data_IF_342891391735
#
_entry.id   IF_342891391735
#
_cell.length_a   1.000
_cell.length_b   1.000
_cell.length_c   1.000
_cell.angle_alpha   90.00
_cell.angle_beta   90.00
_cell.angle_gamma   90.00
#
_symmetry.space_group_name_H-M   'P 1'
#
loop_
_entity.id
_entity.type
_entity.pdbx_description
1 polymer ?
#
# COMPACT_ATOMS: atom_id res chain seq x y z
N UNK A 1 -25.03 49.97 30.42
CA UNK A 1 -25.64 48.25 28.86
C UNK A 1 -24.12 48.59 28.63
N UNK A 2 -23.07 47.88 28.89
CA UNK A 2 -22.03 47.68 28.02
C UNK A 2 -21.68 46.98 27.04
N UNK A 3 -21.23 47.27 25.99
CA UNK A 3 -21.31 45.95 24.48
C UNK A 3 -19.49 46.14 24.59
N UNK A 4 -19.74 44.60 25.36
CA UNK A 4 -18.95 44.07 25.31
C UNK A 4 -17.89 43.41 23.77
N UNK A 5 -17.13 43.76 23.09
CA UNK A 5 -16.87 44.02 21.90
C UNK A 5 -16.04 42.69 21.71
N UNK A 6 -16.91 41.38 21.29
CA UNK A 6 -16.40 40.08 21.20
C UNK A 6 -15.54 40.02 19.94
N UNK A 7 -14.98 40.57 19.21
CA UNK A 7 -14.66 40.92 17.92
C UNK A 7 -12.95 40.48 18.04
N UNK A 8 -12.32 40.64 19.59
CA UNK A 8 -10.79 40.32 19.47
C UNK A 8 -10.55 38.72 19.96
N UNK A 9 -11.11 38.00 20.25
CA UNK A 9 -11.31 36.58 20.52
C UNK A 9 -11.47 35.44 19.65
N UNK A 10 -11.43 35.34 17.72
CA UNK A 10 -11.38 34.36 17.22
C UNK A 10 -9.75 34.64 16.45
N UNK A 11 -9.03 35.25 16.31
CA UNK A 11 -7.77 35.46 15.61
C UNK A 11 -6.44 34.66 16.87
N UNK A 12 -6.32 33.56 16.78
CA UNK A 12 -5.77 32.58 17.17
C UNK A 12 -4.85 32.37 15.80
N UNK A 13 -4.57 33.37 15.26
CA UNK A 13 -3.45 33.21 14.24
C UNK A 13 -2.36 32.51 14.53
N UNK A 14 -2.32 31.45 14.98
CA UNK A 14 -0.73 30.57 15.39
C UNK A 14 -0.09 31.11 14.14
N UNK A 15 1.11 31.79 14.42
CA UNK A 15 2.10 32.30 13.12
C UNK A 15 2.73 30.71 13.07
N UNK A 16 2.79 30.80 11.44
CA UNK A 16 3.43 30.05 10.88
C UNK A 16 4.50 29.54 11.12
N UNK A 17 5.34 28.49 11.87
CA UNK A 17 6.55 28.70 12.24
C UNK A 17 7.39 28.32 10.79
N UNK A 18 8.04 29.03 10.41
CA UNK A 18 9.28 28.95 9.03
C UNK A 18 9.55 27.41 9.23
N UNK A 19 9.96 26.92 10.24
CA UNK A 19 10.37 25.49 10.01
C UNK A 19 9.57 24.43 9.82
N UNK A 20 7.99 25.04 10.02
CA UNK A 20 7.01 23.88 9.42
C UNK A 20 6.85 23.63 7.71
N UNK A 21 7.49 25.16 7.53
CA UNK A 21 7.56 25.02 5.39
C UNK A 21 8.78 24.42 5.14
N UNK A 22 9.91 24.23 5.55
CA UNK A 22 11.20 23.54 5.25
C UNK A 22 10.50 22.31 5.71
N UNK A 23 10.11 21.80 6.80
CA UNK A 23 9.75 20.25 7.25
C UNK A 23 8.65 19.80 5.90
N UNK A 24 8.12 20.35 5.61
CA UNK A 24 7.11 20.18 4.67
C UNK A 24 7.21 19.89 3.09
N UNK A 25 8.10 20.49 2.55
CA UNK A 25 9.32 20.62 1.42
C UNK A 25 10.61 19.51 1.70
N UNK A 26 10.78 19.48 3.09
CA UNK A 26 11.79 18.05 2.60
C UNK A 26 11.07 16.60 2.75
N UNK A 27 9.78 16.44 3.24
CA UNK A 27 8.90 15.39 3.66
C UNK A 27 8.57 14.94 1.87
N UNK A 28 7.49 16.39 1.09
CA UNK A 28 7.09 16.12 -0.71
C UNK A 28 8.26 15.24 -1.00
N UNK A 29 9.55 15.70 -0.60
CA UNK A 29 10.69 15.37 -1.66
C UNK A 29 11.37 14.43 -1.17
N UNK A 30 11.60 13.85 -0.28
CA UNK A 30 11.85 12.72 0.80
C UNK A 30 11.05 11.55 -0.20
N UNK A 31 9.38 11.58 0.28
CA UNK A 31 8.74 10.90 -0.20
C UNK A 31 8.48 10.71 -1.79
N UNK A 32 8.88 11.49 -2.84
CA UNK A 32 8.93 11.81 -4.12
C UNK A 32 10.47 10.90 -4.57
N UNK A 33 11.33 10.97 -3.96
CA UNK A 33 12.38 10.34 -3.89
C UNK A 33 13.05 8.57 -3.58
N UNK A 34 11.88 8.63 -2.47
CA UNK A 34 12.41 7.46 -1.76
C UNK A 34 11.38 6.47 -2.69
N UNK A 35 10.13 7.22 -3.01
CA UNK A 35 9.30 6.40 -4.51
C UNK A 35 10.03 5.81 -5.81
N UNK A 36 10.84 6.68 -6.03
CA UNK A 36 11.56 7.18 -7.40
C UNK A 36 12.74 5.84 -7.19
N UNK A 37 13.42 5.49 -6.21
CA UNK A 37 14.34 4.79 -5.44
C UNK A 37 13.43 3.34 -5.39
N UNK A 38 12.08 3.51 -4.94
CA UNK A 38 11.50 1.88 -4.57
C UNK A 38 11.07 1.28 -6.30
N UNK A 39 11.05 2.68 -7.69
CA UNK A 39 10.36 1.95 -8.86
C UNK A 39 11.68 1.51 -9.35
N UNK A 40 12.89 2.22 -9.61
CA UNK A 40 14.30 1.78 -9.88
C UNK A 40 14.77 0.63 -9.47
N UNK A 41 14.55 0.60 -8.35
CA UNK A 41 15.44 -0.90 -7.63
C UNK A 41 14.17 -2.03 -8.08
N UNK A 42 12.94 -2.29 -8.22
CA UNK A 42 11.78 -2.75 -8.80
C UNK A 42 11.28 -2.76 -7.33
N UNK A 43 11.58 -2.69 -6.05
CA UNK A 43 11.23 -2.71 -4.55
C UNK A 43 9.66 -2.69 -4.49
N UNK A 44 9.24 -2.09 -5.35
CA UNK A 44 8.03 -1.10 -5.08
C UNK A 44 6.66 -2.18 -5.29
N UNK A 45 7.37 -3.76 -5.77
CA UNK A 45 6.44 -4.75 -5.92
C UNK A 45 6.21 -5.47 -4.43
N UNK A 46 7.17 -5.05 -3.24
CA UNK A 46 6.68 -5.45 -2.50
C UNK A 46 5.49 -4.79 -1.53
N UNK A 47 5.23 -3.82 -2.48
CA UNK A 47 3.99 -2.98 -1.32
C UNK A 47 3.07 -2.66 -2.38
N UNK A 48 2.56 -2.59 -3.80
CA UNK A 48 1.83 -2.40 -4.84
C UNK A 48 2.20 -3.52 -5.71
N UNK A 49 0.53 -4.05 -6.52
CA UNK A 49 0.12 -4.50 -7.12
C UNK A 49 0.90 -4.55 -8.48
N UNK A 50 2.31 -4.57 -8.83
CA UNK A 50 2.77 -3.43 -10.53
C UNK A 50 2.36 -4.57 -11.53
N UNK A 51 1.56 -6.06 -11.10
CA UNK A 51 1.24 -6.89 -11.98
C UNK A 51 -0.20 -6.06 -12.78
N UNK A 52 -0.73 -5.19 -12.31
CA UNK A 52 -1.72 -4.15 -13.09
C UNK A 52 -0.87 -2.61 -13.39
N UNK A 53 -1.42 -2.82 -14.73
CA UNK A 53 -0.54 -1.72 -15.61
C UNK A 53 -1.09 -0.53 -15.40
N UNK A 54 -2.33 -0.37 -14.98
CA UNK A 54 -2.52 0.77 -14.64
C UNK A 54 -2.10 1.18 -13.26
N UNK A 55 -1.79 0.59 -12.49
CA UNK A 55 -1.38 0.76 -11.32
C UNK A 55 0.11 1.34 -11.20
N UNK A 56 0.88 0.45 -11.64
CA UNK A 56 2.59 0.37 -12.13
C UNK A 56 2.45 2.16 -12.80
N UNK A 57 1.58 2.42 -13.93
CA UNK A 57 1.81 3.74 -14.12
C UNK A 57 1.38 4.97 -13.93
N UNK A 58 -0.04 4.61 -12.73
CA UNK A 58 -0.18 5.81 -11.42
C UNK A 58 1.12 6.62 -10.54
N UNK A 59 2.06 4.88 -10.13
CA UNK A 59 2.98 5.18 -9.19
C UNK A 59 4.31 5.57 -10.18
N UNK A 60 4.21 5.77 -11.28
CA UNK A 60 5.22 6.38 -11.76
C UNK A 60 5.06 8.54 -12.54
N UNK A 61 3.87 8.46 -12.47
CA UNK A 61 2.98 10.42 -11.92
C UNK A 61 3.61 10.51 -10.95
N UNK A 62 2.95 9.69 -10.06
CA UNK A 62 3.08 10.66 -8.65
C UNK A 62 4.40 10.49 -8.00
N UNK A 63 5.65 10.52 -8.70
CA UNK A 63 6.94 10.80 -8.34
C UNK A 63 7.08 12.07 -9.09
N UNK A 64 7.36 12.63 -9.87
CA UNK A 64 6.83 13.90 -11.22
C UNK A 64 6.06 14.90 -10.00
N UNK A 65 4.86 14.71 -9.79
CA UNK A 65 3.85 15.44 -9.38
C UNK A 65 4.43 15.64 -7.57
N UNK A 66 4.88 14.55 -6.94
CA UNK A 66 5.76 14.92 -5.70
C UNK A 66 6.90 15.75 -5.63
N UNK A 67 7.88 15.28 -6.77
CA UNK A 67 8.85 16.48 -6.53
C UNK A 67 8.75 17.79 -7.57
N UNK A 68 7.72 17.87 -8.44
CA UNK A 68 7.39 19.13 -8.42
C UNK A 68 6.56 19.91 -7.32
N UNK A 69 5.96 19.72 -6.79
CA UNK A 69 5.28 20.60 -5.30
C UNK A 69 6.39 20.28 -4.41
N UNK A 70 7.29 19.53 -4.15
CA UNK A 70 8.18 19.48 -3.61
C UNK A 70 9.34 21.10 -3.22
N UNK A 71 9.82 20.67 -5.32
CA UNK A 71 10.32 21.81 -5.44
C UNK A 71 10.17 23.20 -5.16
N UNK A 72 8.16 23.53 -5.66
CA UNK A 72 7.64 24.61 -5.39
C UNK A 72 7.83 25.17 -4.05
N UNK A 73 7.25 24.04 -3.03
CA UNK A 73 7.30 24.04 -1.56
C UNK A 73 8.47 24.89 -1.68
N UNK A 74 9.77 24.50 -1.70
CA UNK A 74 10.98 24.64 -1.25
C UNK A 74 11.05 26.29 -1.89
N UNK A 75 10.78 26.23 -3.27
CA UNK A 75 11.04 27.51 -4.08
C UNK A 75 10.85 28.70 -3.14
N UNK A 76 9.44 28.70 -2.95
CA UNK A 76 8.51 29.71 -2.01
C UNK A 76 8.86 29.93 -0.79
N UNK A 77 9.32 28.82 0.13
CA UNK A 77 10.16 29.00 1.41
C UNK A 77 11.75 29.88 1.20
N UNK A 78 12.60 30.06 0.01
CA UNK A 78 13.95 30.38 0.16
C UNK A 78 13.33 32.12 -0.37
N UNK A 79 12.48 31.89 -1.46
CA UNK A 79 12.12 33.37 -1.90
C UNK A 79 11.39 34.74 -0.78
N UNK A 80 12.44 35.28 -0.74
CA UNK A 80 11.43 36.49 0.98
C UNK A 80 10.11 37.23 -0.04
N UNK A 81 9.12 37.26 0.61
CA UNK A 81 7.69 37.33 -0.27
C UNK A 81 7.86 38.51 -0.32
N UNK A 82 7.53 39.56 -1.39
CA UNK A 82 6.97 41.03 -1.72
C UNK A 82 5.83 40.96 -0.46
N UNK A 83 6.25 42.38 0.73
CA UNK A 83 5.24 42.58 0.97
C UNK A 83 3.75 43.01 0.57
N UNK A 84 2.73 42.60 1.38
CA UNK A 84 1.22 43.25 0.70
C UNK A 84 0.53 41.69 -0.37
N UNK A 85 -0.09 40.82 -0.16
CA UNK A 85 -0.74 39.85 -0.39
C UNK A 85 -1.31 38.94 0.83
N UNK A 86 -2.57 39.44 1.82
CA UNK A 86 -2.49 38.07 2.30
C UNK A 86 -3.41 36.80 1.92
N UNK A 87 -2.47 35.77 1.26
CA UNK A 87 -2.99 34.63 1.14
C UNK A 87 -3.21 34.10 1.89
N UNK A 88 -4.71 33.18 1.80
CA UNK A 88 -4.92 32.22 2.44
C UNK A 88 -4.15 30.79 2.95
N UNK A 89 -3.45 30.54 3.67
CA UNK A 89 -2.39 30.06 2.89
C UNK A 89 -2.60 28.57 4.26
N UNK A 90 -3.20 27.52 3.33
CA UNK A 90 -3.86 26.24 3.99
C UNK A 90 -2.31 25.84 4.72
N UNK A 91 -3.39 25.74 6.48
CA UNK A 91 -2.80 25.35 8.09
C UNK A 91 -2.48 23.86 7.94
N UNK A 92 -1.21 23.49 7.48
CA UNK A 92 -1.63 21.74 7.81
C UNK A 92 -0.99 22.34 9.67
N UNK A 93 -2.08 21.31 10.15
CA UNK A 93 -1.96 21.29 11.62
C UNK A 93 -0.96 20.42 12.10
N UNK A 94 -0.01 20.73 13.19
CA UNK A 94 0.91 19.70 13.46
C UNK A 94 0.71 18.39 13.48
N UNK A 95 -0.77 17.63 13.62
CA UNK A 95 -1.16 16.30 13.53
C UNK A 95 -1.02 16.48 11.99
N UNK A 96 -1.61 16.83 11.04
CA UNK A 96 -1.50 16.65 9.70
C UNK A 96 0.35 16.18 9.51
N UNK A 97 1.14 17.19 10.12
CA UNK A 97 2.25 17.03 9.44
C UNK A 97 3.06 15.67 10.44
N UNK A 98 2.52 15.59 11.34
CA UNK A 98 3.08 14.07 11.81
C UNK A 98 2.47 13.12 10.85
N UNK A 99 1.23 12.73 10.53
CA UNK A 99 0.67 11.33 9.77
C UNK A 99 1.48 12.33 8.50
N UNK A 100 1.99 12.56 7.94
CA UNK A 100 2.30 12.53 6.32
C UNK A 100 4.04 12.57 6.96
N UNK A 101 4.78 12.82 7.72
CA UNK A 101 6.20 12.30 8.09
C UNK A 101 6.23 10.77 8.26
N UNK A 102 4.98 10.19 8.70
CA UNK A 102 5.22 8.40 9.48
C UNK A 102 5.89 7.67 8.19
N UNK A 103 4.84 7.76 7.03
CA UNK A 103 5.25 6.59 5.78
C UNK A 103 6.68 7.07 5.52
N UNK A 104 7.59 8.08 5.46
CA UNK A 104 8.96 8.46 4.78
C UNK A 104 10.15 8.10 6.30
N UNK A 105 9.47 7.73 7.05
CA UNK A 105 10.08 7.03 8.72
C UNK A 105 9.84 5.70 8.29
N UNK A 106 8.57 4.91 8.61
CA UNK A 106 8.76 3.57 7.73
C UNK A 106 9.03 3.11 6.74
N UNK A 107 9.36 4.08 5.96
CA UNK A 107 10.23 3.65 4.63
C UNK A 107 11.66 3.41 4.47
N UNK A 108 12.60 3.75 5.93
CA UNK A 108 13.67 3.72 6.21
C UNK A 108 13.93 2.14 6.90
N UNK A 109 12.57 1.52 7.01
CA UNK A 109 12.69 0.05 7.05
C UNK A 109 12.79 -0.92 6.14
N UNK A 110 13.54 -2.43 6.49
CA UNK A 110 14.00 -2.85 5.28
C UNK A 110 13.01 -3.53 4.71
N UNK A 111 12.75 -2.96 3.37
CA UNK A 111 11.56 -3.53 2.56
C UNK A 111 11.47 -5.47 2.99
N UNK A 112 10.56 -5.91 2.92
CA UNK A 112 10.04 -7.50 3.27
C UNK A 112 8.91 -7.92 2.98
N UNK A 113 9.16 -9.00 2.01
CA UNK A 113 7.72 -9.81 1.22
C UNK A 113 7.12 -9.54 2.51
N UNK A 114 5.61 -9.93 2.26
CA UNK A 114 4.43 -10.82 2.76
C UNK A 114 5.00 -12.62 3.41
N UNK A 115 5.30 -12.80 4.58
CA UNK A 115 5.37 -14.02 4.76
C UNK A 115 4.33 -14.02 6.12
N UNK A 116 4.05 -16.05 6.21
CA UNK A 116 3.49 -16.18 7.00
C UNK A 116 3.12 -15.65 8.36
N UNK A 117 4.21 -14.89 8.99
CA UNK A 117 3.79 -13.70 9.92
C UNK A 117 3.07 -12.64 9.80
N UNK A 118 2.99 -12.51 8.58
CA UNK A 118 1.94 -11.39 7.96
C UNK A 118 0.28 -11.78 8.01
N UNK A 119 -0.12 -13.07 8.07
CA UNK A 119 -1.74 -13.78 8.39
C UNK A 119 -2.44 -13.41 9.08
N UNK A 120 -3.13 -12.51 9.33
CA UNK A 120 -3.82 -11.71 10.56
C UNK A 120 -5.69 -12.65 9.70
N UNK A 121 -6.00 -13.41 11.15
CA UNK A 121 -7.29 -14.39 11.00
C UNK A 121 -7.49 -15.26 9.92
N UNK A 122 -6.33 -15.84 9.88
CA UNK A 122 -6.39 -17.15 8.50
C UNK A 122 -5.66 -17.15 7.22
N UNK A 123 -6.00 -18.08 6.93
CA UNK A 123 -5.88 -18.48 5.48
C UNK A 123 -7.26 -19.05 4.75
N UNK A 124 -7.53 -18.21 3.58
CA UNK A 124 -8.73 -18.42 2.85
C UNK A 124 -8.39 -19.76 2.11
N UNK A 125 -9.81 -20.60 1.95
CA UNK A 125 -9.66 -21.73 0.87
C UNK A 125 -10.52 -21.39 -0.24
N UNK A 126 -11.27 -20.43 -0.32
CA UNK A 126 -12.13 -19.91 -0.93
C UNK A 126 -11.88 -18.69 -1.50
N UNK A 127 -11.50 -18.15 -2.66
CA UNK A 127 -11.11 -16.79 -2.97
C UNK A 127 -12.51 -16.10 -3.10
N UNK A 128 -12.74 -15.43 -2.14
CA UNK A 128 -13.86 -14.79 -1.71
C UNK A 128 -13.43 -13.34 -2.98
N UNK A 129 -14.80 -13.01 -4.11
CA UNK A 129 -14.92 -11.89 -4.94
C UNK A 129 -14.51 -11.96 -6.50
N UNK A 130 -13.18 -13.15 -6.88
CA UNK A 130 -13.10 -13.16 -8.15
C UNK A 130 -14.23 -13.51 -9.04
N UNK A 131 -14.17 -12.51 -10.31
CA UNK A 131 -14.40 -12.39 -11.42
C UNK A 131 -13.98 -13.47 -12.44
N UNK A 132 -14.63 -14.74 -13.02
CA UNK A 132 -14.42 -16.13 -13.58
C UNK A 132 -13.29 -15.55 -14.87
N UNK A 133 -12.09 -15.45 -14.52
CA UNK A 133 -10.84 -15.64 -14.93
C UNK A 133 -11.30 -17.52 -15.80
N UNK A 134 -11.02 -17.66 -16.54
CA UNK A 134 -10.89 -19.19 -16.96
C UNK A 134 -9.51 -19.54 -16.75
N UNK A 135 -9.60 -20.45 -15.30
CA UNK A 135 -8.07 -21.74 -14.96
C UNK A 135 -8.27 -22.41 -16.22
N UNK A 136 -9.04 -22.96 -16.86
CA UNK A 136 -9.09 -23.96 -17.40
C UNK A 136 -8.03 -24.67 -19.00
N UNK A 137 -7.68 -23.19 -19.32
CA UNK A 137 -6.70 -23.05 -20.37
C UNK A 137 -5.72 -22.85 -19.67
N UNK A 138 -4.95 -23.17 -18.46
CA UNK A 138 -3.98 -23.05 -18.19
C UNK A 138 -3.38 -24.48 -17.72
N UNK A 139 -2.65 -25.45 -17.88
CA UNK A 139 -1.63 -26.39 -17.83
C UNK A 139 -1.79 -26.77 -16.08
N UNK A 140 -2.37 -28.15 -16.22
CA UNK A 140 -1.88 -28.11 -14.44
C UNK A 140 -0.66 -27.29 -14.23
N UNK A 141 0.30 -28.26 -13.82
CA UNK A 141 1.82 -27.46 -13.80
C UNK A 141 2.20 -25.74 -13.54
N UNK A 142 1.64 -25.40 -14.73
CA UNK A 142 1.55 -23.60 -14.64
C UNK A 142 0.70 -22.56 -13.79
N UNK A 143 -0.07 -23.79 -13.49
CA UNK A 143 -1.53 -23.21 -12.27
C UNK A 143 -0.75 -22.66 -11.33
N UNK A 144 -1.59 -21.28 -10.98
CA UNK A 144 -1.05 -20.83 -9.43
C UNK A 144 -2.02 -21.33 -8.49
N UNK A 145 -1.56 -20.81 -7.19
CA UNK A 145 -2.18 -21.21 -5.84
C UNK A 145 -3.61 -20.70 -6.23
N UNK A 146 -4.39 -19.48 -6.28
CA UNK A 146 -5.72 -19.03 -6.77
C UNK A 146 -6.15 -19.57 -8.06
N UNK A 147 -5.10 -20.32 -9.24
CA UNK A 147 -6.49 -20.64 -9.89
C UNK A 147 -6.96 -22.09 -9.60
N UNK A 148 -6.03 -22.55 -9.28
CA UNK A 148 -6.42 -24.07 -8.92
C UNK A 148 -7.79 -24.00 -7.72
N UNK A 149 -7.57 -22.85 -6.65
CA UNK A 149 -8.82 -22.91 -5.97
C UNK A 149 -10.08 -22.04 -6.45
N UNK A 150 -9.51 -21.45 -7.20
CA UNK A 150 -10.98 -20.99 -8.43
C UNK A 150 -11.42 -22.37 -9.35
N UNK A 151 -10.77 -23.30 -9.79
CA UNK A 151 -10.87 -24.48 -10.29
C UNK A 151 -11.40 -25.68 -9.66
N UNK A 152 -11.22 -25.47 -8.28
CA UNK A 152 -12.02 -26.37 -7.33
C UNK A 152 -13.59 -25.99 -7.11
N UNK A 153 -13.62 -24.13 -7.02
CA UNK A 153 -15.21 -23.68 -6.55
C UNK A 153 -15.67 -23.85 -7.74
N UNK A 154 -15.29 -23.89 -9.24
CA UNK A 154 -15.65 -24.28 -10.39
C UNK A 154 -16.20 -25.63 -10.47
N UNK A 155 -15.66 -26.98 -9.93
CA UNK A 155 -16.10 -27.97 -10.39
C UNK A 155 -16.98 -28.15 -8.86
N UNK A 156 -16.59 -27.78 -7.69
CA UNK A 156 -17.30 -28.21 -6.51
C UNK A 156 -17.49 -29.71 -5.87
N UNK A 157 -16.52 -30.78 -6.94
CA UNK A 157 -16.07 -31.91 -6.46
C UNK A 157 -14.39 -31.75 -7.05
N UNK A 158 -14.14 -31.64 -6.06
CA UNK A 158 -12.24 -32.21 -6.23
C UNK A 158 -11.63 -32.82 -6.39
N UNK A 159 -12.45 -34.02 -6.30
CA UNK A 159 -12.10 -35.89 -6.93
C UNK A 159 -11.90 -35.85 -8.18
N UNK A 160 -12.22 -34.81 -9.38
CA UNK A 160 -12.05 -34.51 -10.81
C UNK A 160 -10.56 -34.68 -10.98
N UNK A 161 -10.30 -33.78 -9.88
CA UNK A 161 -8.79 -33.61 -10.45
C UNK A 161 -7.92 -34.53 -9.97
N UNK A 162 -7.70 -35.58 -9.91
CA UNK A 162 -7.03 -36.35 -8.72
C UNK A 162 -6.06 -37.32 -9.96
N UNK A 163 -5.30 -36.96 -9.97
CA UNK A 163 -3.94 -37.78 -10.99
C UNK A 163 -3.60 -36.36 -11.80
N UNK A 164 -4.00 -34.93 -11.32
CA UNK A 164 -3.32 -33.54 -11.92
C UNK A 164 -1.98 -33.50 -10.81
N UNK A 165 -0.92 -33.43 -11.73
CA UNK A 165 0.41 -32.72 -11.21
C UNK A 165 0.56 -31.34 -10.78
N UNK A 166 0.63 -30.89 -9.41
CA UNK A 166 0.48 -29.81 -8.80
C UNK A 166 2.10 -28.69 -8.34
N UNK A 167 2.13 -27.99 -9.42
CA UNK A 167 3.72 -26.76 -8.94
C UNK A 167 3.50 -25.67 -8.58
N UNK A 168 3.39 -25.64 -7.37
CA UNK A 168 2.77 -24.32 -6.90
C UNK A 168 3.87 -23.86 -6.01
N UNK A 169 3.92 -22.59 -5.56
CA UNK A 169 5.32 -21.31 -5.22
C UNK A 169 4.12 -20.55 -4.01
N UNK A 170 4.52 -20.61 -2.63
CA UNK A 170 4.07 -20.36 -1.49
C UNK A 170 4.99 -20.11 -0.32
N UNK A 171 4.53 -19.86 0.60
CA UNK A 171 4.56 -19.78 2.15
C UNK A 171 4.32 -21.04 2.53
N UNK A 172 4.72 -21.97 3.72
CA UNK A 172 4.21 -22.72 4.19
C UNK A 172 3.13 -22.49 5.63
N UNK A 173 1.99 -22.50 5.68
CA UNK A 173 0.96 -21.76 6.98
C UNK A 173 0.87 -23.20 7.16
N UNK A 174 0.36 -22.96 8.82
CA UNK A 174 0.20 -24.04 9.78
C UNK A 174 -0.80 -23.45 10.88
N UNK A 175 -2.15 -24.01 10.69
CA UNK A 175 -2.97 -23.68 11.91
C UNK A 175 -2.75 -24.71 13.46
N UNK A 176 -3.12 -23.36 14.39
CA UNK A 176 -3.02 -24.51 15.65
C UNK A 176 -3.46 -25.82 15.68
N UNK A 177 -4.77 -26.22 15.10
CA UNK A 177 -5.66 -27.29 14.83
C UNK A 177 -5.22 -28.72 13.75
N UNK A 178 -3.97 -28.26 13.01
CA UNK A 178 -3.75 -28.93 11.62
C UNK A 178 -3.28 -30.38 12.52
N UNK A 179 -3.69 -31.25 11.72
CA UNK A 179 -2.48 -32.65 12.47
C UNK A 179 -1.11 -32.39 11.77
N UNK A 180 0.08 -33.57 12.07
CA UNK A 180 1.37 -33.34 12.18
C UNK A 180 1.69 -32.81 10.90
N UNK A 181 0.82 -33.96 10.25
CA UNK A 181 1.12 -34.16 8.64
C UNK A 181 0.59 -33.22 7.40
N UNK A 182 0.03 -32.42 7.70
CA UNK A 182 -1.07 -31.18 7.45
C UNK A 182 -0.45 -30.06 7.79
N UNK A 183 -0.71 -29.31 6.05
CA UNK A 183 -0.38 -27.72 6.31
C UNK A 183 -1.17 -26.87 5.18
N UNK A 184 -0.96 -25.74 5.12
CA UNK A 184 -1.54 -25.01 3.68
C UNK A 184 0.01 -24.60 2.76
N UNK A 185 0.26 -24.85 1.63
CA UNK A 185 0.56 -23.77 0.49
C UNK A 185 -0.11 -22.48 0.28
N UNK A 186 0.35 -21.42 1.13
CA UNK A 186 -0.53 -19.84 1.40
C UNK A 186 0.75 -18.90 0.25
N UNK A 187 -0.14 -17.91 -0.13
CA UNK A 187 -0.12 -16.90 -0.91
C UNK A 187 -0.50 -15.86 -0.54
N UNK A 188 -0.26 -14.66 -0.56
CA UNK A 188 -1.06 -13.21 -0.65
C UNK A 188 -1.48 -13.01 -1.74
N UNK A 189 -2.71 -12.42 -2.26
CA UNK A 189 -3.25 -11.46 -3.11
C UNK A 189 -3.75 -10.09 -2.65
N UNK A 190 -3.87 -9.55 -3.63
CA UNK A 190 -3.99 -7.98 -3.23
C UNK A 190 -4.08 -7.49 -4.59
N UNK A 191 -5.39 -6.47 -4.78
CA UNK A 191 -6.02 -5.37 -6.08
C UNK A 191 -5.03 -4.49 -6.09
N UNK A 192 -4.80 -3.58 -5.15
CA UNK A 192 -3.74 -2.54 -5.37
C UNK A 192 -2.57 -2.49 -4.70
N UNK A 193 -2.53 -2.55 -3.23
CA UNK A 193 -1.71 -2.37 -2.26
C UNK A 193 -1.58 -3.37 -1.08
N UNK A 194 -0.40 -3.50 -0.47
CA UNK A 194 -0.49 -4.48 1.09
C UNK A 194 -1.62 -4.04 1.80
N UNK A 195 -2.26 -2.78 1.72
CA UNK A 195 -3.29 -2.32 2.65
C UNK A 195 -4.53 -3.29 2.35
N UNK A 196 -4.77 -3.82 1.03
CA UNK A 196 -5.89 -4.46 0.67
C UNK A 196 -5.54 -6.37 0.29
N UNK A 197 -4.48 -6.51 1.27
CA UNK A 197 -3.72 -7.85 0.71
C UNK A 197 -4.50 -8.92 2.20
N UNK A 198 -5.02 -9.88 1.29
CA UNK A 198 -5.50 -11.06 2.32
C UNK A 198 -4.62 -12.49 1.81
N UNK A 199 -4.38 -13.31 2.77
CA UNK A 199 -3.77 -15.20 2.71
C UNK A 199 -5.27 -15.71 1.79
N UNK A 200 -4.59 -16.48 0.98
CA UNK A 200 -5.54 -17.40 0.10
C UNK A 200 -4.53 -18.87 0.44
N UNK A 201 -4.55 -20.04 -0.01
CA UNK A 201 -4.29 -21.01 0.48
C UNK A 201 -4.68 -22.77 0.20
N UNK A 202 -3.74 -23.12 -0.52
CA UNK A 202 -3.69 -24.66 -0.86
C UNK A 202 -3.81 -25.62 0.37
N UNK A 203 -4.60 -26.32 1.07
CA UNK A 203 -4.31 -27.28 1.91
C UNK A 203 -3.75 -28.73 1.40
N UNK A 204 -2.51 -28.79 1.67
CA UNK A 204 -1.69 -30.55 1.19
C UNK A 204 -1.77 -31.33 2.46
N UNK A 205 -2.51 -32.30 2.27
CA UNK A 205 -3.04 -33.78 2.99
C UNK A 205 -2.57 -34.54 2.47
#
# INVERSE_FOLDING_TARGET
>A
MEIRDYTQQANIGIKQNSWQNWLKSLVLLGTGLYMLVLLLTGNIGHYVNVANPSIQWLSWLVVPLLLSLGGWSLWRTVKPAPTTIPANQSRLTTTALVICTLPLILGLLPSRPLGADAVNGGVNIAPLGLTSASSGDIAPEDRTVLDWLREFGRLGDPTVLNGETVDVIGFVYRELDMADDQFMVARFTMSCCVADAYAIGLPVI
#
